data_IF_541837221673
#
_entry.id   IF_541837221673
#
_cell.length_a   1.000
_cell.length_b   1.000
_cell.length_c   1.000
_cell.angle_alpha   90.00
_cell.angle_beta   90.00
_cell.angle_gamma   90.00
#
_symmetry.space_group_name_H-M   'P 1'
#
loop_
_entity.id
_entity.type
_entity.pdbx_description
1 polymer ?
#
# COMPACT_ATOMS: atom_id res chain seq x y z
N UNK A 1 -2.04 4.08 8.94
CA UNK A 1 -3.40 3.91 8.40
C UNK A 1 -3.35 4.92 7.45
N UNK A 2 -3.43 4.70 6.32
CA UNK A 2 -4.23 5.15 4.68
C UNK A 2 -5.26 5.37 4.27
N UNK A 3 -5.93 5.91 4.50
CA UNK A 3 -7.05 5.84 4.43
C UNK A 3 -7.77 6.52 2.22
N UNK A 4 -7.96 5.94 1.94
CA UNK A 4 -7.84 5.66 0.41
C UNK A 4 -8.97 6.11 -0.04
N UNK A 5 -10.05 7.52 -0.17
CA UNK A 5 -11.24 7.41 -0.15
C UNK A 5 -11.65 7.05 -2.16
N UNK A 6 -12.44 6.29 -1.98
CA UNK A 6 -13.07 6.69 -3.57
C UNK A 6 -12.09 5.44 -4.52
N UNK A 7 -11.45 4.49 -4.24
CA UNK A 7 -10.70 3.23 -5.19
C UNK A 7 -11.54 2.43 -4.81
N UNK A 8 -12.15 1.44 -5.76
CA UNK A 8 -12.41 0.14 -5.51
C UNK A 8 -11.39 -1.09 -6.00
N UNK A 9 -10.16 -0.84 -6.62
CA UNK A 9 -9.21 -1.38 -7.53
C UNK A 9 -8.39 -1.20 -5.84
N UNK A 10 -7.92 -2.84 -5.81
CA UNK A 10 -7.55 -3.09 -4.32
C UNK A 10 -5.37 -2.74 -5.36
N UNK A 11 -5.50 -3.27 -5.98
CA UNK A 11 -3.77 -3.22 -6.86
C UNK A 11 -3.41 -2.27 -7.21
N UNK A 12 -4.66 -1.12 -7.32
CA UNK A 12 -4.63 0.34 -7.90
C UNK A 12 -3.85 1.11 -6.56
N UNK A 13 -4.78 0.67 -5.18
CA UNK A 13 -4.44 1.44 -4.19
C UNK A 13 -3.09 0.81 -3.46
N UNK A 14 -2.86 -0.14 -4.12
CA UNK A 14 -1.21 -0.56 -3.24
C UNK A 14 -0.14 0.19 -4.21
N UNK A 15 -0.42 0.57 -5.37
CA UNK A 15 0.55 1.08 -6.28
C UNK A 15 0.18 2.17 -5.74
N UNK A 16 -0.34 2.91 -5.52
CA UNK A 16 -0.76 4.44 -4.91
C UNK A 16 0.22 4.66 -3.90
N UNK A 17 -0.47 3.93 -2.94
CA UNK A 17 0.28 4.05 -1.53
C UNK A 17 2.00 3.29 -1.67
N UNK A 18 2.59 2.92 -2.08
CA UNK A 18 3.90 2.76 -2.50
C UNK A 18 4.31 3.62 -3.43
N UNK A 19 3.73 4.65 -3.73
CA UNK A 19 4.37 5.58 -4.96
C UNK A 19 4.99 6.67 -3.53
N UNK A 20 6.03 6.79 -3.52
CA UNK A 20 6.97 7.88 -3.14
C UNK A 20 6.35 9.04 -3.57
N UNK A 21 6.00 9.31 -4.23
CA UNK A 21 5.49 10.55 -5.20
C UNK A 21 6.66 11.87 -4.86
N UNK A 22 7.69 11.58 -4.71
CA UNK A 22 8.49 12.59 -4.34
C UNK A 22 8.30 13.74 -5.68
N UNK A 23 7.74 15.42 -6.01
CA UNK A 23 7.90 16.17 -6.52
C UNK A 23 8.53 17.11 -6.74
N UNK A 24 9.81 17.02 -7.16
CA UNK A 24 10.58 17.85 -8.15
C UNK A 24 10.63 19.29 -8.76
N UNK A 25 10.58 20.08 -8.99
CA UNK A 25 11.08 20.60 -9.84
C UNK A 25 12.59 21.63 -9.84
N UNK A 26 12.52 21.15 -11.51
CA UNK A 26 14.38 21.61 -11.56
C UNK A 26 14.24 22.37 -13.18
N UNK A 27 15.63 23.01 -13.17
CA UNK A 27 15.61 23.23 -14.89
C UNK A 27 16.34 22.79 -15.28
N UNK A 28 15.60 22.75 -16.80
CA UNK A 28 16.24 22.06 -17.82
C UNK A 28 17.29 22.73 -18.91
N UNK A 29 19.06 22.02 -18.19
CA UNK A 29 19.75 23.07 -18.94
C UNK A 29 19.98 22.77 -20.66
N UNK A 30 20.79 23.68 -21.31
CA UNK A 30 21.44 22.97 -22.50
C UNK A 30 22.50 21.92 -22.44
N UNK A 31 22.65 21.01 -23.35
CA UNK A 31 23.14 19.99 -23.73
C UNK A 31 24.74 20.02 -24.05
N UNK A 32 24.98 21.86 -24.08
CA UNK A 32 26.58 22.03 -24.43
C UNK A 32 27.44 21.41 -23.66
N UNK A 33 27.03 21.80 -22.02
CA UNK A 33 28.51 20.97 -21.04
C UNK A 33 28.67 19.61 -21.19
N UNK A 34 27.13 18.99 -21.58
CA UNK A 34 27.17 17.94 -21.36
C UNK A 34 27.94 16.73 -22.79
N UNK A 35 27.34 17.32 -23.96
CA UNK A 35 28.24 17.48 -25.00
C UNK A 35 29.83 17.52 -24.64
N UNK A 36 30.54 18.69 -24.16
CA UNK A 36 31.37 18.34 -24.01
C UNK A 36 32.47 17.59 -23.03
N UNK A 37 31.33 17.13 -22.10
CA UNK A 37 31.70 16.15 -21.60
C UNK A 37 31.93 14.53 -21.99
N UNK A 38 30.71 14.22 -23.09
CA UNK A 38 30.78 12.96 -23.93
C UNK A 38 32.15 12.14 -23.82
N UNK A 39 32.82 12.99 -24.38
CA UNK A 39 34.56 12.29 -24.86
C UNK A 39 35.19 11.57 -23.54
N UNK A 40 35.05 12.47 -22.37
CA UNK A 40 35.32 12.01 -21.32
C UNK A 40 34.67 10.79 -20.59
N UNK A 41 33.41 10.39 -20.92
CA UNK A 41 32.70 9.96 -20.45
C UNK A 41 32.52 8.73 -21.28
N UNK A 42 33.03 8.35 -22.78
CA UNK A 42 33.28 7.40 -23.47
C UNK A 42 34.71 6.63 -23.17
N UNK A 43 35.56 7.45 -22.51
CA UNK A 43 37.12 7.52 -22.47
C UNK A 43 36.85 6.80 -20.86
N UNK A 44 36.16 7.16 -19.80
CA UNK A 44 36.19 6.26 -18.35
C UNK A 44 35.32 4.68 -18.90
N UNK A 45 34.04 4.72 -19.64
CA UNK A 45 33.23 3.39 -20.13
C UNK A 45 34.41 2.50 -21.37
N UNK A 46 35.52 3.59 -21.22
CA UNK A 46 36.08 2.36 -22.32
C UNK A 46 36.98 1.63 -20.98
N UNK A 47 37.54 2.67 -20.45
CA UNK A 47 38.98 2.26 -19.37
C UNK A 47 38.23 1.28 -18.02
N UNK A 48 37.02 1.60 -17.93
CA UNK A 48 36.08 0.35 -16.70
C UNK A 48 35.71 -0.63 -17.16
N UNK A 49 35.48 -0.94 -18.39
CA UNK A 49 34.55 -2.37 -19.02
C UNK A 49 35.62 -2.82 -19.55
N UNK A 50 36.60 -2.24 -20.18
CA UNK A 50 37.94 -2.89 -21.30
C UNK A 50 37.31 -2.98 -22.71
N UNK A 51 38.42 -2.92 -23.62
CA UNK A 51 37.96 -3.27 -25.11
C UNK A 51 36.93 -4.43 -25.72
N UNK A 52 37.12 -5.70 -24.76
CA UNK A 52 36.71 -7.41 -25.14
C UNK A 52 35.13 -7.03 -24.72
N UNK A 53 34.88 -6.72 -23.82
CA UNK A 53 33.24 -6.33 -23.31
C UNK A 53 32.75 -5.90 -23.99
N UNK A 54 33.53 -4.50 -24.72
CA UNK A 54 32.47 -3.43 -25.43
C UNK A 54 32.58 -4.04 -26.89
N UNK A 55 33.47 -4.70 -27.36
CA UNK A 55 33.50 -5.78 -28.66
C UNK A 55 32.15 -6.67 -28.69
N UNK A 56 31.93 -7.92 -27.55
CA UNK A 56 30.81 -8.68 -27.09
C UNK A 56 29.70 -7.90 -26.92
N UNK A 57 29.79 -6.68 -26.77
CA UNK A 57 28.20 -5.51 -26.31
C UNK A 57 27.97 -5.21 -27.84
N UNK A 58 28.71 -5.37 -29.00
CA UNK A 58 28.77 -4.99 -30.29
C UNK A 58 28.84 -3.33 -30.69
N UNK A 59 29.80 -2.63 -29.75
CA UNK A 59 29.88 -1.34 -29.66
C UNK A 59 31.15 -0.60 -30.34
N UNK A 60 31.60 -1.94 -31.17
CA UNK A 60 33.44 -0.86 -31.99
C UNK A 60 32.83 -0.14 -32.76
N UNK A 61 32.64 1.14 -32.65
CA UNK A 61 31.97 2.08 -33.44
C UNK A 61 33.29 3.63 -33.41
N UNK A 62 34.48 3.31 -33.96
CA UNK A 62 34.95 4.28 -34.29
C UNK A 62 34.66 5.55 -35.07
N UNK A 63 35.10 6.86 -34.79
CA UNK A 63 34.29 7.76 -35.41
C UNK A 63 35.11 7.99 -36.79
N UNK A 64 34.04 8.08 -37.24
CA UNK A 64 33.97 8.11 -39.24
C UNK A 64 34.48 9.83 -39.15
N UNK A 65 35.72 10.19 -38.88
CA UNK A 65 36.67 10.93 -39.81
C UNK A 65 37.71 10.43 -40.19
N UNK A 66 38.54 10.86 -41.22
CA UNK A 66 39.36 10.07 -41.99
C UNK A 66 39.40 8.32 -41.90
N UNK A 67 38.85 8.15 -42.76
CA UNK A 67 39.03 6.94 -44.01
C UNK A 67 40.38 7.40 -45.04
N UNK A 68 41.72 6.61 -45.24
CA UNK A 68 42.38 7.28 -46.01
C UNK A 68 42.72 6.52 -47.68
N UNK A 69 41.50 7.08 -47.91
CA UNK A 69 40.95 6.89 -49.24
C UNK A 69 41.59 7.39 -50.14
N UNK A 70 42.59 7.98 -50.14
CA UNK A 70 44.39 8.68 -50.73
C UNK A 70 45.31 7.64 -50.83
N UNK A 71 45.08 6.39 -50.25
CA UNK A 71 46.12 5.57 -50.15
C UNK A 71 45.73 4.10 -51.39
N UNK A 72 44.27 3.78 -51.61
CA UNK A 72 43.58 3.04 -52.00
C UNK A 72 43.86 3.88 -53.85
N UNK A 73 43.68 5.26 -53.96
CA UNK A 73 44.07 6.17 -55.23
C UNK A 73 45.35 6.00 -56.44
N UNK A 74 46.50 5.87 -55.28
CA UNK A 74 47.52 6.32 -55.95
C UNK A 74 48.76 4.79 -55.71
N UNK A 75 47.88 3.54 -55.17
CA UNK A 75 49.41 2.27 -55.09
C UNK A 75 48.55 1.46 -56.38
N UNK A 76 49.41 1.65 -57.48
CA UNK A 76 49.74 0.81 -58.99
C UNK A 76 50.66 1.63 -59.69
N UNK A 77 52.03 0.76 -60.02
CA UNK A 77 52.81 0.97 -60.98
C UNK A 77 54.28 0.33 -60.75
N UNK A 78 54.40 -1.11 -61.08
CA UNK A 78 55.71 -1.36 -61.67
C UNK A 78 56.72 -1.80 -61.12
N UNK A 79 57.23 -3.22 -61.44
CA UNK A 79 58.44 -3.96 -61.46
C UNK A 79 59.54 -3.31 -61.45
N UNK A 80 60.51 -3.80 -60.81
CA UNK A 80 62.11 -4.72 -61.63
C UNK A 80 63.18 -4.11 -61.11
N UNK A 81 64.10 -5.68 -60.82
CA UNK A 81 65.56 -5.47 -60.49
C UNK A 81 66.01 -5.67 -59.04
N UNK A 82 67.05 -6.60 -59.10
CA UNK A 82 68.08 -6.88 -57.52
C UNK A 82 68.76 -5.98 -57.21
N UNK A 83 69.53 -6.57 -56.12
CA UNK A 83 70.34 -6.97 -55.30
C UNK A 83 70.85 -7.12 -54.20
N UNK A 84 71.33 -7.82 -53.72
CA UNK A 84 71.85 -7.97 -52.41
C UNK A 84 72.35 -6.87 -51.73
N UNK A 85 71.88 -6.98 -50.43
CA UNK A 85 73.09 -6.75 -49.07
C UNK A 85 72.25 -7.01 -47.51
N UNK A 86 72.73 -8.19 -46.70
CA UNK A 86 72.03 -7.97 -45.89
C UNK A 86 72.90 -6.80 -45.04
N UNK A 87 72.11 -5.36 -44.13
CA UNK A 87 72.82 -5.18 -43.48
C UNK A 87 72.08 -5.08 -41.96
N UNK A 88 72.39 -5.45 -40.85
CA UNK A 88 71.71 -5.78 -39.55
C UNK A 88 71.36 -3.84 -38.92
N UNK A 89 70.21 -3.66 -39.04
CA UNK A 89 69.47 -2.96 -38.00
C UNK A 89 68.05 -2.90 -37.17
N UNK A 90 68.28 -3.15 -36.14
CA UNK A 90 66.64 -3.38 -35.68
C UNK A 90 65.77 -2.71 -36.15
N UNK A 91 64.93 -4.10 -36.73
CA UNK A 91 63.45 -3.65 -36.71
C UNK A 91 62.95 -3.18 -35.10
N UNK A 92 62.74 -1.93 -35.05
CA UNK A 92 62.09 -1.48 -33.94
C UNK A 92 60.66 -1.79 -35.07
N UNK A 93 60.28 -2.87 -34.49
CA UNK A 93 58.36 -2.80 -34.02
C UNK A 93 58.12 -1.30 -33.29
N UNK A 94 58.18 -0.53 -33.99
CA UNK A 94 57.18 0.73 -33.94
C UNK A 94 55.28 -0.03 -33.11
N UNK A 95 55.49 -0.77 -32.37
CA UNK A 95 53.79 -0.88 -31.34
C UNK A 95 53.34 0.57 -31.71
N UNK A 96 52.31 0.41 -32.12
CA UNK A 96 51.64 1.98 -32.26
C UNK A 96 50.83 2.21 -31.10
N UNK A 97 51.61 3.01 -30.17
CA UNK A 97 51.06 3.50 -28.87
C UNK A 97 49.67 3.26 -28.49
N UNK A 98 49.57 2.33 -27.79
CA UNK A 98 47.83 2.05 -27.37
C UNK A 98 47.14 2.80 -26.43
N UNK A 99 47.58 3.85 -26.43
CA UNK A 99 47.16 5.21 -25.86
C UNK A 99 46.09 5.35 -26.86
N UNK A 100 46.61 6.11 -28.60
CA UNK A 100 45.78 6.34 -29.57
C UNK A 100 44.70 5.91 -30.23
N UNK A 101 44.63 4.58 -29.71
CA UNK A 101 43.27 3.65 -30.26
C UNK A 101 41.98 3.96 -28.93
N UNK A 102 42.56 4.37 -28.37
CA UNK A 102 41.16 4.55 -26.76
C UNK A 102 40.01 5.89 -27.29
N UNK A 103 40.97 6.72 -27.89
CA UNK A 103 40.29 8.42 -28.08
C UNK A 103 39.23 7.89 -29.32
N UNK A 104 39.08 6.88 -30.32
CA UNK A 104 38.18 6.78 -30.76
C UNK A 104 37.21 5.94 -30.99
N UNK A 105 36.68 5.23 -29.76
CA UNK A 105 35.31 4.30 -29.47
C UNK A 105 34.80 5.11 -28.49
N UNK A 106 33.39 5.26 -29.01
CA UNK A 106 32.22 6.24 -28.41
C UNK A 106 31.29 5.13 -28.43
N UNK A 107 31.06 4.49 -27.10
CA UNK A 107 30.25 3.06 -26.91
C UNK A 107 29.39 4.63 -25.95
N UNK A 108 28.91 5.32 -25.37
CA UNK A 108 28.12 6.18 -24.63
C UNK A 108 27.38 6.92 -25.78
N UNK A 109 28.21 7.91 -26.32
CA UNK A 109 28.13 9.13 -27.18
C UNK A 109 26.75 8.84 -27.98
N UNK A 110 27.37 7.64 -29.00
CA UNK A 110 26.79 7.42 -30.20
C UNK A 110 25.17 6.58 -29.97
N UNK A 111 24.76 6.43 -28.38
CA UNK A 111 23.41 5.99 -27.78
C UNK A 111 22.49 7.29 -27.73
N UNK A 112 23.05 8.46 -27.55
CA UNK A 112 22.27 9.52 -27.46
C UNK A 112 22.02 10.10 -28.27
N UNK A 113 21.24 10.62 -29.08
CA UNK A 113 20.76 11.35 -30.39
C UNK A 113 19.97 12.97 -29.90
N UNK A 114 20.41 13.84 -30.67
CA UNK A 114 20.17 14.84 -29.63
C UNK A 114 18.66 14.75 -30.05
N UNK A 115 17.94 15.45 -28.80
CA UNK A 115 16.68 15.49 -29.25
C UNK A 115 16.43 16.80 -30.11
N UNK A 116 14.66 16.83 -30.26
CA UNK A 116 14.01 18.08 -31.07
C UNK A 116 13.53 19.01 -29.41
N UNK A 117 13.81 18.67 -28.38
CA UNK A 117 13.52 19.69 -27.50
C UNK A 117 14.77 20.05 -26.66
N UNK A 118 15.28 21.61 -26.47
CA UNK A 118 16.70 21.94 -25.82
C UNK A 118 16.77 20.94 -24.85
N UNK A 119 18.18 20.58 -24.23
CA UNK A 119 18.07 20.13 -22.83
C UNK A 119 17.63 18.70 -23.06
N UNK A 120 17.64 17.81 -24.37
CA UNK A 120 17.22 16.30 -24.21
C UNK A 120 18.00 15.48 -25.24
N UNK A 121 18.38 13.86 -24.75
CA UNK A 121 18.62 13.63 -26.00
C UNK A 121 17.63 12.72 -26.16
N UNK A 122 17.56 12.34 -27.26
CA UNK A 122 16.70 10.27 -27.56
C UNK A 122 17.54 9.62 -27.60
N UNK A 123 17.02 8.45 -26.61
CA UNK A 123 17.46 7.10 -26.84
C UNK A 123 16.74 6.11 -27.65
N UNK A 124 17.28 4.97 -28.08
CA UNK A 124 16.15 3.91 -28.51
C UNK A 124 15.87 3.50 -27.78
N UNK A 125 14.48 2.84 -27.07
CA UNK A 125 13.96 2.02 -25.71
C UNK A 125 14.54 0.79 -25.82
N UNK A 126 14.99 0.36 -26.59
CA UNK A 126 16.13 -1.05 -26.96
C UNK A 126 17.63 -0.58 -26.07
N UNK A 127 18.16 0.46 -26.30
CA UNK A 127 19.54 0.67 -26.02
C UNK A 127 19.32 1.04 -24.12
N UNK A 128 17.92 1.36 -24.02
CA UNK A 128 18.02 1.85 -22.31
C UNK A 128 18.89 1.06 -21.13
N UNK A 129 18.37 -0.25 -21.54
CA UNK A 129 19.48 -1.35 -20.00
C UNK A 129 20.83 -0.96 -20.59
N UNK A 130 21.67 -0.62 -21.78
CA UNK A 130 22.89 0.15 -21.80
C UNK A 130 23.15 1.16 -21.49
N UNK A 131 22.58 2.07 -21.70
CA UNK A 131 22.53 3.62 -21.06
C UNK A 131 22.71 3.67 -19.50
N UNK A 132 21.76 2.71 -18.94
CA UNK A 132 21.57 2.57 -17.26
C UNK A 132 22.65 1.98 -16.91
N UNK A 133 23.37 0.85 -17.24
CA UNK A 133 24.24 0.65 -17.38
C UNK A 133 25.64 1.22 -16.98
N UNK A 134 25.89 2.23 -18.38
CA UNK A 134 26.95 3.19 -17.65
C UNK A 134 26.73 4.17 -16.63
N UNK A 135 25.21 4.95 -17.14
CA UNK A 135 25.06 5.78 -15.81
C UNK A 135 25.45 5.07 -14.51
N UNK A 136 25.06 4.03 -14.44
CA UNK A 136 25.12 3.25 -13.11
C UNK A 136 26.71 2.59 -12.43
N UNK A 137 27.66 3.26 -13.25
CA UNK A 137 29.08 3.57 -12.88
C UNK A 137 29.33 4.42 -12.50
N UNK A 138 30.14 4.23 -10.98
CA UNK A 138 30.45 5.15 -10.16
C UNK A 138 31.94 6.02 -10.39
N UNK A 139 32.47 5.26 -11.86
CA UNK A 139 33.57 6.30 -12.70
C UNK A 139 32.80 7.15 -13.50
N UNK A 140 31.51 6.73 -14.30
CA UNK A 140 31.35 7.80 -15.31
C UNK A 140 30.13 8.72 -14.08
N UNK A 141 29.96 8.20 -13.25
CA UNK A 141 28.83 9.76 -12.44
C UNK A 141 30.27 10.82 -11.81
N UNK A 142 31.14 10.29 -12.00
CA UNK A 142 32.67 10.83 -11.47
C UNK A 142 33.08 12.33 -12.40
N UNK A 143 32.54 11.57 -13.68
CA UNK A 143 32.75 11.95 -15.01
C UNK A 143 31.74 13.29 -16.02
N UNK A 144 30.77 13.02 -15.06
CA UNK A 144 29.81 14.09 -15.22
C UNK A 144 29.62 15.10 -14.97
N UNK A 145 30.02 16.69 -15.74
CA UNK A 145 29.82 17.73 -15.00
C UNK A 145 28.72 17.94 -14.24
N UNK A 146 29.18 19.37 -13.50
CA UNK A 146 28.95 19.53 -11.98
C UNK A 146 27.64 19.98 -11.65
N UNK A 147 26.92 20.06 -10.87
CA UNK A 147 25.74 20.39 -10.77
C UNK A 147 24.21 20.30 -12.10
N UNK A 148 24.68 18.91 -12.69
CA UNK A 148 23.84 18.54 -13.80
C UNK A 148 23.46 16.43 -12.89
N UNK A 149 22.43 16.65 -13.64
CA UNK A 149 21.70 15.06 -13.27
C UNK A 149 20.91 14.84 -14.73
N UNK A 150 21.24 13.47 -15.34
CA UNK A 150 20.57 13.12 -15.97
C UNK A 150 19.15 12.21 -15.84
N UNK A 151 18.26 12.57 -16.27
CA UNK A 151 16.75 12.09 -15.48
C UNK A 151 15.94 11.98 -17.39
N UNK A 152 15.26 10.31 -16.80
CA UNK A 152 14.31 9.81 -17.46
C UNK A 152 12.71 10.61 -18.14
N UNK A 153 12.94 11.08 -19.26
CA UNK A 153 11.36 10.90 -19.36
C UNK A 153 10.44 9.73 -19.28
N UNK A 154 8.75 10.14 -18.60
CA UNK A 154 7.92 9.29 -18.06
C UNK A 154 7.56 8.31 -19.89
N UNK A 155 7.00 9.09 -20.41
CA UNK A 155 6.25 8.84 -22.01
C UNK A 155 7.62 8.48 -22.98
N UNK A 156 7.33 7.36 -23.75
CA UNK A 156 8.20 7.02 -24.90
C UNK A 156 7.33 7.99 -26.07
N UNK A 157 8.04 8.39 -26.90
CA UNK A 157 7.88 9.04 -27.73
C UNK A 157 7.96 8.50 -29.36
N UNK A 158 6.96 7.73 -30.61
CA UNK A 158 8.14 7.53 -31.69
C UNK A 158 7.82 7.94 -32.66
N UNK A 159 9.15 8.00 -33.54
CA UNK A 159 9.41 8.65 -34.57
C UNK A 159 10.19 7.94 -35.45
N UNK A 160 9.47 7.43 -36.69
CA UNK A 160 9.25 6.80 -37.75
C UNK A 160 8.46 5.35 -36.67
N UNK A 161 9.84 4.45 -37.68
CA UNK A 161 9.48 2.87 -36.70
C UNK A 161 9.81 2.61 -35.77
N UNK A 162 11.01 3.55 -35.43
CA UNK A 162 11.55 3.28 -33.85
C UNK A 162 10.58 4.30 -33.29
N UNK A 163 10.87 3.44 -31.79
CA UNK A 163 10.66 3.84 -30.45
C UNK A 163 11.79 4.85 -29.67
N UNK A 164 11.81 5.87 -29.01
CA UNK A 164 12.92 6.79 -28.41
C UNK A 164 12.03 7.11 -26.78
N UNK A 165 13.08 7.49 -25.97
CA UNK A 165 12.44 7.84 -24.86
C UNK A 165 13.62 9.02 -24.20
N UNK A 166 13.56 10.12 -23.76
CA UNK A 166 13.74 11.37 -23.50
C UNK A 166 14.63 11.38 -22.41
N UNK A 167 15.72 11.05 -22.48
CA UNK A 167 16.51 11.87 -21.51
C UNK A 167 16.89 13.03 -21.02
N UNK A 168 16.34 14.27 -19.85
CA UNK A 168 16.61 15.22 -19.83
C UNK A 168 17.88 15.40 -18.94
N UNK A 169 18.48 16.90 -19.70
CA UNK A 169 20.08 16.98 -18.72
C UNK A 169 19.21 18.60 -17.77
N UNK A 170 19.20 17.99 -16.26
CA UNK A 170 18.57 18.97 -15.59
C UNK A 170 19.40 19.56 -14.65
N UNK A 171 19.24 20.63 -14.08
CA UNK A 171 20.09 20.77 -12.21
C UNK A 171 20.27 20.31 -11.77
N UNK A 172 21.05 19.47 -10.92
CA UNK A 172 21.31 18.76 -9.80
C UNK A 172 20.05 19.18 -9.14
N UNK A 173 20.11 20.13 -8.65
CA UNK A 173 19.36 20.80 -6.61
C UNK A 173 17.71 20.83 -7.16
N UNK A 174 17.32 20.62 -6.58
CA UNK A 174 15.48 20.97 -7.37
C UNK A 174 15.73 22.32 -6.40
N UNK A 175 14.51 23.36 -6.95
CA UNK A 175 14.50 25.04 -6.70
C UNK A 175 13.40 25.15 -5.99
N UNK A 176 13.07 23.98 -6.34
CA UNK A 176 11.20 23.58 -5.41
C UNK A 176 10.68 21.89 -5.27
N UNK A 177 10.25 21.60 -4.17
CA UNK A 177 9.73 20.49 -3.72
C UNK A 177 8.44 19.97 -3.62
N UNK A 178 7.53 19.23 -3.60
CA UNK A 178 6.36 19.33 -2.99
C UNK A 178 5.96 19.25 -1.62
N UNK A 179 6.84 19.73 -0.76
CA UNK A 179 6.55 20.14 0.59
C UNK A 179 6.13 21.38 0.91
N UNK A 180 5.62 22.17 -0.32
CA UNK A 180 5.53 23.18 -0.48
C UNK A 180 3.84 23.55 -1.18
N UNK A 181 3.22 22.09 -1.29
CA UNK A 181 2.25 22.11 -1.93
C UNK A 181 0.95 21.89 -1.24
N UNK A 182 0.34 22.52 -1.31
CA UNK A 182 -1.24 23.21 -0.49
C UNK A 182 -2.71 22.19 -0.92
N UNK A 183 -2.48 22.42 -2.03
CA UNK A 183 -3.81 21.17 -2.79
C UNK A 183 -3.51 20.72 -4.05
N UNK A 184 -3.73 19.79 -4.96
CA UNK A 184 -3.76 19.19 -6.12
C UNK A 184 -4.97 18.97 -6.45
N UNK A 185 -5.42 19.13 -7.16
CA UNK A 185 -6.95 18.81 -8.19
C UNK A 185 -6.76 17.97 -9.79
N UNK A 186 -7.30 16.84 -10.42
CA UNK A 186 -7.28 16.44 -11.38
C UNK A 186 -8.35 17.02 -11.75
N UNK A 187 -8.13 17.36 -13.83
CA UNK A 187 -9.73 18.05 -14.57
C UNK A 187 -9.06 17.87 -15.76
N UNK A 188 -9.71 18.00 -16.21
CA UNK A 188 -9.47 17.97 -18.51
C UNK A 188 -9.39 19.75 -18.69
N UNK A 189 -8.59 19.69 -19.68
CA UNK A 189 -8.49 21.16 -20.42
C UNK A 189 -9.62 21.20 -21.08
N UNK A 190 -10.56 22.58 -20.91
CA UNK A 190 -11.27 22.42 -21.75
C UNK A 190 -11.00 22.62 -23.45
N UNK A 191 -9.55 23.24 -23.45
CA UNK A 191 -9.38 23.09 -24.75
C UNK A 191 -9.34 21.74 -25.51
N UNK A 192 -8.15 21.52 -24.98
CA UNK A 192 -7.97 19.95 -25.75
C UNK A 192 -8.40 18.78 -25.26
N UNK A 193 -9.36 18.83 -24.25
CA UNK A 193 -9.94 17.82 -23.67
C UNK A 193 -8.94 16.64 -22.70
N UNK A 194 -7.55 17.21 -22.33
CA UNK A 194 -6.61 16.15 -22.13
C UNK A 194 -6.85 16.58 -20.31
N UNK A 195 -6.68 15.39 -20.04
CA UNK A 195 -5.98 15.15 -18.33
C UNK A 195 -4.84 16.00 -17.45
N UNK A 196 -5.32 16.32 -16.58
CA UNK A 196 -4.34 17.46 -16.03
C UNK A 196 -4.26 17.86 -14.36
N UNK A 197 -3.12 18.27 -14.08
CA UNK A 197 -3.64 18.16 -12.84
C UNK A 197 -2.80 19.70 -12.23
N UNK A 198 -4.07 20.03 -11.48
CA UNK A 198 -4.09 21.94 -11.27
C UNK A 198 -3.16 21.60 -9.54
N UNK A 199 -2.25 22.47 -9.15
CA UNK A 199 -1.70 22.14 -8.03
C UNK A 199 -1.66 24.01 -7.83
N UNK A 200 -1.74 24.21 -6.40
CA UNK A 200 -1.38 25.51 -5.76
C UNK A 200 -0.41 25.29 -4.55
N UNK A 201 0.90 26.09 -4.65
CA UNK A 201 1.47 26.26 -3.68
C UNK A 201 1.09 26.88 -2.51
N UNK A 202 1.69 26.75 -1.22
CA UNK A 202 1.80 27.47 -0.42
C UNK A 202 2.22 28.82 -0.59
N UNK A 203 2.51 29.82 0.32
CA UNK A 203 2.28 31.20 0.02
C UNK A 203 4.04 31.43 0.06
N UNK A 204 4.80 30.75 0.93
CA UNK A 204 6.06 30.82 0.57
C UNK A 204 6.96 29.78 -0.54
N UNK A 205 6.17 28.82 -0.76
CA UNK A 205 6.34 28.18 -2.30
C UNK A 205 6.04 29.22 -3.52
N UNK A 206 4.76 29.44 -3.52
CA UNK A 206 4.62 30.57 -4.77
C UNK A 206 5.80 31.73 -4.87
N UNK A 207 6.03 32.29 -3.58
CA UNK A 207 6.92 33.41 -3.68
C UNK A 207 8.38 32.97 -4.50
N UNK A 208 8.56 31.38 -3.92
CA UNK A 208 9.85 31.13 -4.58
C UNK A 208 9.64 30.77 -5.85
N UNK A 209 9.22 30.15 -6.39
CA UNK A 209 8.03 29.62 -7.50
C UNK A 209 8.63 30.95 -8.63
N UNK A 210 7.78 32.45 -8.07
CA UNK A 210 7.15 33.39 -8.82
C UNK A 210 9.17 34.18 -8.79
N UNK A 211 9.46 33.88 -7.75
CA UNK A 211 11.12 34.80 -8.60
C UNK A 211 11.73 33.74 -9.46
N UNK A 212 11.68 32.47 -9.18
CA UNK A 212 12.75 31.56 -10.09
C UNK A 212 12.08 31.66 -11.77
N UNK A 213 10.76 31.73 -11.66
CA UNK A 213 10.34 31.53 -13.36
C UNK A 213 10.45 33.15 -13.25
N UNK A 214 10.43 33.82 -12.74
CA UNK A 214 10.83 35.41 -13.36
C UNK A 214 12.32 35.59 -14.09
N UNK A 215 13.05 35.02 -13.45
CA UNK A 215 14.45 34.92 -14.10
C UNK A 215 14.97 34.08 -14.77
N UNK A 216 13.65 32.87 -15.46
CA UNK A 216 14.43 32.13 -16.26
C UNK A 216 12.84 31.97 -17.41
N UNK A 217 12.68 33.24 -17.72
CA UNK A 217 11.74 33.68 -19.16
C UNK A 217 11.93 32.83 -19.95
N UNK A 218 11.42 31.98 -20.94
CA UNK A 218 12.21 31.27 -21.78
C UNK A 218 12.93 29.85 -21.92
N UNK A 219 13.28 29.15 -20.43
CA UNK A 219 14.07 28.22 -20.08
C UNK A 219 12.80 27.25 -20.13
N UNK A 220 13.37 25.74 -19.89
CA UNK A 220 12.01 24.46 -20.06
C UNK A 220 12.24 24.56 -17.85
N UNK A 221 10.91 24.28 -17.87
CA UNK A 221 10.99 23.73 -16.46
C UNK A 221 10.65 22.11 -16.01
N UNK A 222 11.23 21.13 -15.74
CA UNK A 222 11.12 20.12 -15.95
C UNK A 222 10.23 19.89 -13.89
N UNK A 223 9.35 19.28 -14.17
CA UNK A 223 8.30 18.59 -13.60
C UNK A 223 9.02 17.24 -13.04
N UNK A 224 9.31 16.86 -12.02
CA UNK A 224 9.97 15.52 -11.65
C UNK A 224 9.09 14.80 -10.78
N UNK A 225 9.08 13.55 -10.96
CA UNK A 225 7.99 12.91 -10.04
C UNK A 225 9.13 11.42 -9.41
N UNK A 226 9.24 11.37 -8.40
CA UNK A 226 9.75 9.77 -8.14
C UNK A 226 11.65 9.80 -9.27
N UNK A 227 11.92 10.75 -9.57
CA UNK A 227 13.21 10.88 -10.44
C UNK A 227 12.89 11.00 -11.73
N UNK A 228 11.87 11.03 -12.07
CA UNK A 228 11.38 10.72 -13.70
C UNK A 228 10.78 12.00 -13.95
N UNK A 229 11.20 12.63 -15.14
CA UNK A 229 10.48 13.82 -15.81
C UNK A 229 8.83 13.53 -16.01
N UNK A 230 8.12 13.97 -15.46
CA UNK A 230 6.65 13.50 -15.91
C UNK A 230 6.27 15.05 -17.10
N UNK A 231 6.56 16.20 -16.79
CA UNK A 231 6.76 17.05 -18.28
C UNK A 231 7.82 18.61 -18.18
N UNK A 232 8.06 18.75 -19.05
CA UNK A 232 8.69 20.09 -19.51
C UNK A 232 8.56 21.20 -20.11
N UNK A 233 7.75 22.10 -19.74
CA UNK A 233 6.81 23.02 -20.38
C UNK A 233 8.04 24.25 -20.73
N UNK A 234 7.80 25.05 -21.67
CA UNK A 234 8.29 26.44 -21.27
C UNK A 234 7.95 27.42 -20.78
N UNK A 235 8.91 28.60 -20.01
CA UNK A 235 8.46 29.35 -18.73
C UNK A 235 7.93 30.24 -19.90
N UNK A 236 6.88 31.00 -19.89
CA UNK A 236 6.38 31.47 -20.64
C UNK A 236 6.21 33.22 -20.32
N UNK A 237 5.89 33.07 -19.06
CA UNK A 237 6.11 34.11 -17.98
C UNK A 237 6.21 33.80 -16.68
N UNK A 238 6.46 34.71 -15.52
CA UNK A 238 6.56 34.82 -13.91
C UNK A 238 5.37 34.27 -13.77
N UNK A 239 5.49 32.85 -13.34
CA UNK A 239 4.25 31.94 -12.13
C UNK A 239 3.96 32.40 -11.05
N UNK A 240 3.24 32.34 -10.37
CA UNK A 240 2.48 32.79 -8.95
C UNK A 240 2.53 31.64 -8.36
N UNK A 241 1.85 30.89 -7.69
CA UNK A 241 1.91 29.95 -6.15
C UNK A 241 0.37 28.57 -7.52
N UNK A 242 0.05 28.95 -8.55
CA UNK A 242 -0.93 28.22 -9.43
C UNK A 242 -0.32 27.81 -10.59
N UNK A 243 -0.38 26.22 -10.63
CA UNK A 243 0.50 25.86 -11.90
C UNK A 243 -0.89 24.53 -12.19
N UNK A 244 -0.48 24.24 -13.43
CA UNK A 244 -0.76 23.34 -13.88
C UNK A 244 0.41 21.85 -14.50
N UNK A 245 -0.19 20.78 -14.22
CA UNK A 245 0.74 19.82 -14.77
C UNK A 245 0.12 18.89 -15.66
N UNK A 246 0.60 18.90 -17.35
CA UNK A 246 -0.05 18.37 -18.22
C UNK A 246 0.25 16.74 -18.28
N UNK A 247 -0.91 15.56 -17.99
CA UNK A 247 -0.49 14.50 -18.32
C UNK A 247 -0.53 13.64 -19.64
N UNK A 248 -0.20 14.44 -20.26
CA UNK A 248 -0.53 14.02 -22.08
C UNK A 248 -1.22 13.62 -22.67
N UNK A 249 -1.27 13.48 -23.85
CA UNK A 249 -2.67 13.06 -24.84
C UNK A 249 -2.88 11.66 -24.99
N UNK A 250 -4.34 11.44 -24.02
CA UNK A 250 -5.06 10.01 -24.14
C UNK A 250 -4.68 9.35 -22.60
N UNK A 251 -4.11 10.04 -21.94
CA UNK A 251 -4.26 9.79 -20.30
C UNK A 251 -5.46 10.02 -19.58
N UNK A 252 -6.27 8.44 -19.22
CA UNK A 252 -6.90 8.79 -18.49
C UNK A 252 -6.99 9.38 -17.26
N UNK A 253 -8.65 10.63 -16.75
CA UNK A 253 -8.65 11.34 -15.44
C UNK A 253 -8.29 10.64 -14.96
N UNK A 254 -8.61 9.34 -14.79
CA UNK A 254 -8.36 8.78 -13.71
C UNK A 254 -7.02 8.29 -13.20
N UNK A 255 -5.90 8.35 -13.96
CA UNK A 255 -4.62 8.81 -13.49
C UNK A 255 -4.07 9.59 -13.02
N UNK A 256 -4.84 11.22 -13.55
CA UNK A 256 -4.23 12.52 -13.08
C UNK A 256 -5.23 12.63 -11.41
N UNK A 257 -6.28 12.08 -11.26
CA UNK A 257 -6.92 11.74 -10.36
C UNK A 257 -6.24 11.15 -9.11
N UNK A 258 -5.36 9.93 -9.09
CA UNK A 258 -4.31 9.21 -8.39
C UNK A 258 -2.79 10.16 -8.45
N UNK A 259 -2.52 10.60 -9.89
CA UNK A 259 -1.27 11.89 -9.35
C UNK A 259 -1.83 13.07 -8.20
N UNK A 260 -2.91 13.81 -8.56
CA UNK A 260 -3.57 14.57 -7.69
C UNK A 260 -3.42 14.12 -5.78
N UNK A 261 -3.91 12.79 -5.91
CA UNK A 261 -3.96 12.28 -4.46
C UNK A 261 -3.16 12.16 -4.02
N UNK A 262 -1.78 11.27 -4.60
CA UNK A 262 -0.70 11.17 -4.32
C UNK A 262 0.79 12.58 -3.97
N UNK A 263 0.20 13.61 -4.82
CA UNK A 263 0.71 14.86 -4.68
C UNK A 263 0.02 15.48 -3.18
N UNK A 264 -0.91 15.97 -2.74
CA UNK A 264 -1.62 15.96 -1.55
C UNK A 264 -1.12 15.01 -0.32
N UNK A 265 -1.23 14.04 -0.52
CA UNK A 265 -0.48 12.82 0.73
C UNK A 265 0.98 13.24 0.96
N UNK A 266 1.37 13.70 -0.18
CA UNK A 266 3.07 14.26 -0.14
C UNK A 266 4.12 13.01 -0.17
N UNK A 267 5.46 13.81 -0.05
CA UNK A 267 6.49 12.33 -0.21
C UNK A 267 6.11 11.99 1.40
N UNK A 268 6.21 10.58 0.84
CA UNK A 268 6.32 9.53 2.01
C UNK A 268 7.79 9.43 2.64
N UNK A 269 8.63 10.31 4.25
CA UNK A 269 9.71 9.91 4.29
C UNK A 269 10.64 9.08 3.86
N UNK A 270 9.50 7.67 3.70
CA UNK A 270 10.53 6.23 3.25
C UNK A 270 10.02 5.36 2.71
N UNK A 271 10.33 4.23 2.06
CA UNK A 271 9.79 3.44 1.46
C UNK A 271 8.80 2.57 2.35
N UNK A 272 7.45 2.41 2.13
CA UNK A 272 6.94 1.41 2.68
C UNK A 272 6.63 -0.26 2.35
N UNK A 273 7.00 -1.17 3.45
CA UNK A 273 6.58 -2.43 3.10
C UNK A 273 5.16 -3.39 3.26
N UNK A 274 4.66 -3.49 2.87
CA UNK A 274 3.47 -4.22 3.17
C UNK A 274 3.70 -5.48 4.06
N UNK A 275 3.68 -5.79 5.18
CA UNK A 275 4.18 -6.77 6.15
C UNK A 275 2.71 -7.69 6.13
N UNK A 276 1.65 -7.39 6.29
CA UNK A 276 0.34 -8.28 6.62
C UNK A 276 -1.09 -7.56 5.74
N UNK A 277 -1.60 -8.40 5.40
CA UNK A 277 -2.90 -8.02 4.83
C UNK A 277 -3.94 -8.49 4.99
N UNK A 278 -5.32 -8.28 5.17
CA UNK A 278 -6.31 -9.08 5.18
C UNK A 278 -7.29 -8.43 4.71
N UNK A 279 -8.11 -9.06 3.59
CA UNK A 279 -9.37 -8.16 2.57
C UNK A 279 -10.35 -8.99 3.03
N UNK A 280 -11.47 -8.67 3.86
CA UNK A 280 -12.44 -9.50 4.24
C UNK A 280 -13.86 -8.43 3.42
N UNK A 281 -14.40 -9.40 2.08
CA UNK A 281 -15.06 -8.56 1.46
C UNK A 281 -16.74 -7.84 2.13
N UNK A 282 -17.02 -7.39 1.62
CA UNK A 282 -18.53 -6.50 2.27
C UNK A 282 -19.64 -8.20 2.31
N UNK A 283 -19.65 -8.50 1.02
CA UNK A 283 -20.39 -10.00 0.82
C UNK A 283 -20.00 -11.29 2.16
N UNK A 284 -19.17 -11.42 2.26
CA UNK A 284 -18.45 -12.42 2.88
C UNK A 284 -18.56 -12.60 4.51
N UNK A 285 -18.75 -10.95 4.79
CA UNK A 285 -19.22 -10.58 6.28
C UNK A 285 -20.63 -10.49 6.23
N UNK A 286 -21.58 -10.20 5.59
CA UNK A 286 -22.74 -10.47 5.08
C UNK A 286 -23.18 -11.40 5.40
N UNK A 287 -22.80 -12.57 4.55
CA UNK A 287 -23.40 -14.05 4.38
C UNK A 287 -23.03 -14.73 5.83
N UNK A 288 -21.64 -14.20 6.71
CA UNK A 288 -21.41 -14.83 8.15
C UNK A 288 -22.43 -14.36 8.92
N UNK A 289 -22.75 -12.85 9.07
CA UNK A 289 -23.91 -12.15 9.85
C UNK A 289 -24.76 -13.41 9.77
N UNK A 290 -25.66 -13.24 8.66
CA UNK A 290 -27.10 -13.93 8.02
C UNK A 290 -27.10 -15.70 8.56
N UNK A 291 -26.03 -16.39 7.99
CA UNK A 291 -25.74 -17.62 8.77
C UNK A 291 -25.62 -17.72 10.36
N UNK A 292 -24.95 -16.81 10.93
CA UNK A 292 -24.91 -16.61 12.44
C UNK A 292 -26.37 -16.37 12.84
N UNK A 293 -27.63 -15.22 12.11
CA UNK A 293 -28.95 -14.82 12.83
C UNK A 293 -29.42 -16.75 12.98
N UNK A 294 -29.15 -17.51 11.32
CA UNK A 294 -30.14 -18.62 11.33
C UNK A 294 -29.49 -19.16 12.86
N UNK A 295 -28.34 -20.12 12.81
CA UNK A 295 -28.12 -20.34 13.27
C UNK A 295 -28.57 -20.57 14.98
N UNK A 296 -28.58 -18.69 15.54
CA UNK A 296 -28.60 -18.31 16.46
C UNK A 296 -30.33 -18.99 17.00
N UNK A 297 -31.53 -18.13 15.96
CA UNK A 297 -32.44 -18.50 16.02
C UNK A 297 -32.52 -19.97 15.71
N UNK A 298 -32.34 -20.84 15.25
CA UNK A 298 -33.01 -22.18 15.16
C UNK A 298 -32.26 -22.85 16.69
N UNK A 299 -31.01 -22.70 17.43
CA UNK A 299 -30.55 -22.99 18.65
C UNK A 299 -31.10 -22.32 20.01
N UNK A 300 -31.80 -21.24 19.52
CA UNK A 300 -32.83 -20.43 20.46
C UNK A 300 -34.28 -21.67 20.64
N UNK A 301 -34.57 -21.78 19.49
CA UNK A 301 -35.72 -22.34 19.48
C UNK A 301 -36.05 -23.73 20.16
N UNK A 302 -34.61 -24.48 19.29
CA UNK A 302 -34.64 -25.76 20.11
C UNK A 302 -34.07 -25.57 21.95
N UNK A 303 -33.38 -24.91 22.13
CA UNK A 303 -33.38 -24.47 24.00
C UNK A 303 -34.59 -23.94 24.22
N UNK A 304 -35.64 -23.14 23.54
CA UNK A 304 -36.63 -23.40 24.27
C UNK A 304 -37.82 -24.51 24.45
N UNK A 305 -37.43 -25.14 23.44
CA UNK A 305 -38.12 -26.35 22.95
C UNK A 305 -38.08 -27.31 24.28
N UNK A 306 -36.93 -27.91 24.58
CA UNK A 306 -36.17 -28.48 25.83
C UNK A 306 -36.43 -28.00 27.04
N UNK A 307 -36.10 -26.99 26.89
CA UNK A 307 -36.68 -26.21 28.39
C UNK A 307 -37.74 -26.36 29.15
N UNK A 308 -38.99 -26.26 27.72
CA UNK A 308 -40.63 -26.43 28.36
C UNK A 308 -40.76 -27.60 28.03
N UNK A 309 -40.33 -28.58 27.28
CA UNK A 309 -40.43 -30.15 27.01
C UNK A 309 -40.05 -30.83 28.56
N UNK A 310 -39.14 -30.33 29.36
CA UNK A 310 -38.61 -31.02 30.22
C UNK A 310 -38.52 -30.69 31.55
N UNK A 311 -38.84 -29.08 31.64
CA UNK A 311 -39.03 -28.34 32.85
C UNK A 311 -40.19 -27.52 33.03
N UNK A 312 -41.14 -28.22 32.29
CA UNK A 312 -42.80 -27.55 32.38
C UNK A 312 -42.82 -25.98 32.81
N UNK A 313 -43.62 -25.93 33.87
CA UNK A 313 -43.57 -24.16 33.98
C UNK A 313 -42.31 -23.83 34.40
N UNK A 314 -41.68 -24.51 35.33
CA UNK A 314 -40.33 -24.20 35.53
C UNK A 314 -39.35 -23.80 34.38
N UNK A 315 -39.70 -24.50 33.12
CA UNK A 315 -39.08 -24.00 32.08
C UNK A 315 -39.37 -22.55 30.86
N UNK A 316 -40.73 -22.66 31.15
CA UNK A 316 -41.29 -21.33 30.96
C UNK A 316 -40.91 -20.13 31.94
N UNK A 317 -40.70 -20.10 32.97
CA UNK A 317 -40.29 -19.25 33.74
C UNK A 317 -39.39 -18.69 33.51
N UNK A 318 -38.10 -20.06 33.48
CA UNK A 318 -36.60 -19.91 32.51
C UNK A 318 -36.70 -18.62 31.29
N UNK A 319 -37.54 -19.87 30.56
CA UNK A 319 -37.25 -18.97 28.58
C UNK A 319 -38.07 -17.17 28.65
N UNK A 320 -38.75 -16.91 29.95
CA UNK A 320 -39.20 -15.69 30.40
C UNK A 320 -37.58 -14.68 30.89
N UNK A 321 -36.99 -15.65 31.82
CA UNK A 321 -35.59 -15.19 32.10
C UNK A 321 -34.62 -14.99 31.16
N UNK A 322 -34.34 -15.59 30.11
CA UNK A 322 -33.42 -15.70 29.27
C UNK A 322 -34.29 -14.55 28.02
N UNK A 323 -35.32 -14.36 27.77
CA UNK A 323 -35.87 -12.80 27.07
C UNK A 323 -35.46 -11.60 27.77
N UNK A 324 -34.96 -11.60 29.20
CA UNK A 324 -34.49 -10.35 29.78
C UNK A 324 -32.80 -10.46 29.62
N UNK A 325 -32.50 -11.63 29.81
CA UNK A 325 -30.67 -11.87 29.92
C UNK A 325 -30.56 -11.35 28.40
N UNK A 326 -31.31 -11.78 27.21
CA UNK A 326 -30.75 -11.37 26.22
C UNK A 326 -30.91 -9.65 25.93
N UNK A 327 -31.93 -9.11 26.60
CA UNK A 327 -32.31 -8.08 26.75
C UNK A 327 -30.85 -7.21 27.25
N UNK A 328 -30.56 -7.53 28.44
CA UNK A 328 -29.35 -7.07 29.11
C UNK A 328 -28.43 -7.02 28.50
N UNK A 329 -27.49 -8.65 27.94
CA UNK A 329 -26.79 -8.39 26.78
C UNK A 329 -26.81 -7.56 25.84
N UNK A 330 -27.42 -7.47 24.82
CA UNK A 330 -27.75 -6.47 23.77
C UNK A 330 -27.29 -4.78 24.22
N UNK A 331 -28.51 -4.92 25.17
CA UNK A 331 -28.35 -2.97 25.97
C UNK A 331 -27.27 -2.93 26.41
N UNK A 332 -26.40 -3.97 26.87
CA UNK A 332 -25.11 -3.44 27.91
C UNK A 332 -24.23 -3.52 26.57
N UNK A 333 -24.19 -4.05 25.18
CA UNK A 333 -23.10 -4.20 24.58
C UNK A 333 -23.30 -2.37 23.82
N UNK A 334 -24.41 -2.26 23.31
CA UNK A 334 -25.13 -1.18 23.08
C UNK A 334 -24.48 0.11 23.72
N UNK A 335 -24.93 0.00 25.36
CA UNK A 335 -24.16 0.74 25.93
C UNK A 335 -22.80 1.31 25.82
N UNK A 336 -22.34 0.35 25.76
CA UNK A 336 -20.75 0.70 25.81
C UNK A 336 -19.94 0.97 24.32
N UNK A 337 -20.90 0.92 23.40
CA UNK A 337 -20.23 0.95 22.09
C UNK A 337 -19.55 0.05 21.41
N UNK A 338 -19.89 -1.56 22.20
CA UNK A 338 -18.68 -2.35 21.39
C UNK A 338 -20.21 -3.00 19.88
N UNK A 339 -18.44 -3.12 19.34
CA UNK A 339 -18.68 -3.92 17.74
C UNK A 339 -19.25 -5.21 17.61
N UNK A 340 -20.26 -5.72 17.50
CA UNK A 340 -21.03 -7.22 17.33
C UNK A 340 -20.10 -7.97 16.19
N UNK A 341 -18.90 -8.05 16.36
CA UNK A 341 -18.51 -8.92 15.08
C UNK A 341 -18.46 -10.80 15.00
N UNK A 342 -18.64 -11.28 13.93
CA UNK A 342 -19.19 -12.26 13.49
C UNK A 342 -18.51 -13.64 14.71
N UNK A 343 -17.11 -13.45 15.47
CA UNK A 343 -16.95 -14.17 16.45
C UNK A 343 -17.83 -13.81 17.45
N UNK A 344 -17.99 -12.55 18.23
CA UNK A 344 -19.29 -11.81 19.02
C UNK A 344 -20.34 -12.53 18.74
N UNK A 345 -20.89 -12.91 17.95
CA UNK A 345 -22.41 -13.26 17.65
C UNK A 345 -22.11 -15.38 18.32
N UNK A 346 -20.69 -15.21 17.54
CA UNK A 346 -20.78 -16.68 18.31
C UNK A 346 -20.83 -17.11 19.75
N UNK A 347 -20.04 -16.09 20.26
CA UNK A 347 -19.61 -15.85 21.71
C UNK A 347 -21.47 -15.93 22.40
N UNK A 348 -22.49 -14.74 21.75
CA UNK A 348 -23.64 -14.90 22.10
C UNK A 348 -24.29 -15.56 22.17
N UNK A 349 -24.42 -16.74 20.81
CA UNK A 349 -24.53 -18.09 21.22
C UNK A 349 -24.45 -18.76 22.05
N UNK A 350 -23.07 -19.27 22.62
CA UNK A 350 -22.48 -19.78 23.42
C UNK A 350 -22.92 -19.40 25.15
N UNK A 351 -22.95 -17.92 25.25
CA UNK A 351 -23.25 -17.31 26.27
C UNK A 351 -25.14 -17.66 26.58
N UNK A 352 -25.99 -17.91 25.54
CA UNK A 352 -27.16 -18.11 25.71
C UNK A 352 -27.82 -19.92 26.36
N UNK A 353 -26.68 -20.64 25.94
CA UNK A 353 -26.70 -22.16 26.18
C UNK A 353 -26.03 -22.55 27.97
N UNK A 354 -25.17 -21.67 27.89
CA UNK A 354 -24.44 -20.99 29.24
C UNK A 354 -25.60 -20.59 30.23
N UNK A 355 -26.40 -19.54 30.27
CA UNK A 355 -27.62 -18.82 30.70
C UNK A 355 -28.68 -20.04 31.02
N UNK A 356 -28.98 -21.10 30.58
CA UNK A 356 -29.92 -21.73 30.48
C UNK A 356 -29.06 -22.81 31.51
N UNK A 357 -28.02 -23.77 31.17
CA UNK A 357 -27.62 -24.44 31.98
C UNK A 357 -27.73 -24.55 33.82
N UNK A 358 -27.00 -22.55 33.92
CA UNK A 358 -27.18 -22.16 35.14
C UNK A 358 -28.85 -22.77 35.75
N UNK A 359 -29.88 -22.06 34.74
CA UNK A 359 -31.43 -22.30 35.49
C UNK A 359 -31.74 -24.19 35.32
N UNK A 360 -30.85 -24.73 34.52
CA UNK A 360 -31.46 -26.63 34.98
C UNK A 360 -30.65 -26.79 36.17
N UNK A 361 -29.72 -26.39 36.41
CA UNK A 361 -28.08 -26.43 37.86
C UNK A 361 -29.53 -26.20 39.13
N UNK A 362 -30.40 -25.44 39.14
CA UNK A 362 -31.15 -24.37 40.19
C UNK A 362 -32.40 -25.83 40.14
N UNK A 363 -32.63 -26.25 38.97
CA UNK A 363 -34.56 -27.31 38.56
C UNK A 363 -33.82 -28.45 39.54
N UNK A 364 -32.66 -28.86 39.17
CA UNK A 364 -32.59 -30.01 39.54
C UNK A 364 -31.90 -30.08 40.88
N UNK A 365 -31.46 -29.24 41.67
CA UNK A 365 -31.43 -28.99 42.96
C UNK A 365 -32.95 -28.79 43.71
N UNK A 366 -33.73 -28.16 43.35
CA UNK A 366 -35.05 -27.97 43.60
C UNK A 366 -35.94 -29.03 43.26
N UNK A 367 -35.89 -30.13 42.53
CA UNK A 367 -36.16 -31.41 42.30
C UNK A 367 -35.78 -32.15 43.41
N UNK A 368 -34.59 -32.23 43.86
CA UNK A 368 -33.73 -33.05 45.01
C UNK A 368 -34.40 -32.91 46.33
N UNK A 369 -33.99 -31.35 46.63
CA UNK A 369 -34.86 -30.94 48.39
C UNK A 369 -36.50 -31.28 48.06
N UNK A 370 -37.32 -31.27 47.08
CA UNK A 370 -38.93 -31.64 46.88
C UNK A 370 -38.50 -33.41 47.69
N UNK A 371 -37.91 -33.89 47.02
CA UNK A 371 -37.67 -35.48 46.93
C UNK A 371 -37.20 -35.76 48.34
N UNK A 372 -36.50 -34.73 48.83
CA UNK A 372 -36.33 -35.53 50.57
C UNK A 372 -37.28 -35.07 51.25
N UNK A 373 -38.68 -34.37 50.54
CA UNK A 373 -40.02 -34.15 51.52
C UNK A 373 -40.40 -32.86 51.95
N UNK A 374 -39.06 -31.90 51.38
CA UNK A 374 -39.11 -30.48 52.06
C UNK A 374 -40.68 -29.71 51.33
N UNK A 375 -40.94 -29.07 52.21
CA UNK A 375 -42.13 -28.05 51.66
C UNK A 375 -41.73 -27.06 50.28
N UNK A 376 -42.52 -27.42 49.35
CA UNK A 376 -42.36 -26.70 48.17
C UNK A 376 -42.00 -25.23 47.68
N UNK A 377 -41.89 -24.49 48.92
CA UNK A 377 -41.32 -22.99 49.21
C UNK A 377 -40.16 -23.04 49.92
N UNK A 378 -39.50 -23.97 51.05
CA UNK A 378 -38.19 -24.29 51.11
C UNK A 378 -37.69 -24.77 50.38
N UNK A 379 -37.86 -25.96 49.57
CA UNK A 379 -37.55 -26.55 48.26
C UNK A 379 -36.91 -25.65 47.75
N UNK A 380 -37.51 -24.35 47.03
CA UNK A 380 -37.39 -23.24 46.34
C UNK A 380 -36.09 -22.62 46.68
N UNK A 381 -35.93 -21.99 48.04
CA UNK A 381 -35.36 -21.21 48.37
C UNK A 381 -33.98 -21.81 48.87
N UNK A 382 -33.68 -23.53 49.26
CA UNK A 382 -32.94 -24.24 49.84
C UNK A 382 -32.32 -24.52 47.73
N UNK A 383 -32.89 -24.75 47.41
CA UNK A 383 -32.22 -24.97 45.86
C UNK A 383 -31.47 -23.92 45.09
N UNK A 384 -32.15 -23.08 45.27
CA UNK A 384 -31.06 -21.38 45.02
C UNK A 384 -30.08 -21.66 46.07
N UNK A 385 -29.77 -21.51 47.16
CA UNK A 385 -29.00 -21.37 47.79
C UNK A 385 -27.80 -22.83 47.78
N UNK A 386 -28.14 -23.96 47.35
CA UNK A 386 -26.99 -24.76 47.43
C UNK A 386 -26.72 -24.74 45.90
N UNK A 387 -27.49 -24.28 44.93
CA UNK A 387 -26.94 -23.83 43.59
C UNK A 387 -25.67 -22.91 43.26
N UNK A 388 -26.01 -21.87 44.19
CA UNK A 388 -25.46 -20.95 44.31
C UNK A 388 -23.63 -20.78 43.47
N UNK A 389 -23.27 -21.54 44.75
CA UNK A 389 -21.62 -21.37 44.52
C UNK A 389 -21.44 -22.25 43.68
N UNK A 390 -21.98 -23.09 43.04
CA UNK A 390 -21.46 -24.26 41.83
C UNK A 390 -21.80 -23.08 40.32
N UNK A 391 -22.79 -22.39 40.59
CA UNK A 391 -23.03 -20.93 39.36
C UNK A 391 -21.94 -20.09 39.41
N UNK A 392 -21.87 -19.90 40.57
CA UNK A 392 -20.74 -18.44 40.57
C UNK A 392 -19.43 -19.32 40.26
N UNK A 393 -18.80 -20.29 40.86
CA UNK A 393 -17.42 -20.82 40.58
C UNK A 393 -17.22 -21.22 39.03
N UNK A 394 -18.69 -21.51 38.10
CA UNK A 394 -18.60 -22.11 36.75
C UNK A 394 -18.51 -20.81 36.13
N UNK A 395 -19.68 -19.57 36.00
CA UNK A 395 -19.36 -18.52 35.71
C UNK A 395 -18.09 -17.69 36.09
N UNK A 396 -17.38 -17.33 37.49
CA UNK A 396 -16.08 -16.89 37.93
C UNK A 396 -14.69 -17.16 36.65
N UNK A 397 -14.91 -18.97 36.81
CA UNK A 397 -13.74 -19.52 35.70
C UNK A 397 -14.07 -19.18 34.67
N UNK A 398 -14.69 -18.67 33.74
CA UNK A 398 -15.36 -18.76 32.49
C UNK A 398 -14.81 -17.15 32.28
N UNK A 399 -15.47 -16.02 33.33
CA UNK A 399 -14.95 -15.00 33.24
C UNK A 399 -13.41 -14.42 33.11
N UNK A 400 -12.62 -15.08 33.66
CA UNK A 400 -11.35 -15.27 33.73
C UNK A 400 -10.97 -15.44 32.77
N UNK A 401 -11.26 -16.62 31.96
CA UNK A 401 -10.95 -17.19 30.41
C UNK A 401 -11.41 -15.67 29.61
N UNK A 402 -12.42 -15.67 29.67
CA UNK A 402 -12.67 -14.17 28.81
C UNK A 402 -11.61 -12.82 29.03
N UNK A 403 -11.64 -12.62 30.18
CA UNK A 403 -10.56 -11.55 30.69
C UNK A 403 -9.48 -11.55 29.96
N UNK A 404 -8.49 -13.10 29.84
CA UNK A 404 -7.40 -13.30 29.45
C UNK A 404 -7.56 -12.97 27.98
N UNK A 405 -8.90 -13.52 27.10
CA UNK A 405 -9.20 -13.10 25.88
C UNK A 405 -9.33 -11.85 25.45
N UNK A 406 -9.87 -11.35 26.64
CA UNK A 406 -9.53 -9.74 26.24
C UNK A 406 -8.45 -8.82 26.10
N UNK A 407 -7.85 -9.31 27.08
CA UNK A 407 -6.35 -8.76 27.05
C UNK A 407 -5.35 -8.79 26.44
N UNK A 408 -5.26 -10.29 25.67
CA UNK A 408 -4.42 -10.68 24.91
C UNK A 408 -4.94 -11.15 23.59
N UNK A 409 -6.16 -10.90 23.43
CA UNK A 409 -6.51 -11.34 22.00
C UNK A 409 -6.65 -10.06 21.41
N UNK A 410 -6.39 -10.49 19.60
CA UNK A 410 -6.26 -9.10 18.89
C UNK A 410 -7.92 -9.36 17.54
N UNK A 411 -8.40 -8.11 17.88
CA UNK A 411 -9.47 -8.41 16.42
C UNK A 411 -10.62 -8.95 16.98
N UNK A 412 -11.07 -10.01 16.34
CA UNK A 412 -11.85 -10.35 16.44
C UNK A 412 -11.98 -11.00 17.64
N UNK A 413 -11.20 -11.98 18.07
CA UNK A 413 -11.16 -12.36 19.45
C UNK A 413 -11.46 -11.63 20.99
N UNK A 414 -10.74 -10.43 20.53
CA UNK A 414 -11.45 -9.53 21.81
C UNK A 414 -12.68 -8.68 21.95
N UNK A 415 -13.51 -8.87 20.55
CA UNK A 415 -15.24 -9.56 20.35
C UNK A 415 -16.02 -10.07 20.91
N UNK A 416 -15.27 -11.57 20.91
CA UNK A 416 -15.81 -12.57 21.54
C UNK A 416 -15.64 -12.59 22.66
N UNK A 417 -14.40 -12.54 23.58
CA UNK A 417 -14.25 -11.62 24.94
C UNK A 417 -15.42 -11.41 25.67
N UNK A 418 -15.32 -9.87 24.87
CA UNK A 418 -16.97 -8.35 25.45
C UNK A 418 -18.02 -9.20 25.33
N UNK A 419 -18.26 -10.17 24.52
CA UNK A 419 -19.61 -10.56 24.63
C UNK A 419 -19.78 -11.57 25.39
N UNK A 420 -18.62 -12.40 25.51
CA UNK A 420 -18.67 -13.93 26.22
C UNK A 420 -18.72 -13.36 28.34
N UNK A 421 -17.92 -11.94 28.50
CA UNK A 421 -17.93 -11.36 30.06
C UNK A 421 -19.29 -11.11 29.94
N UNK A 422 -19.73 -10.09 29.29
CA UNK A 422 -21.36 -9.42 29.30
C UNK A 422 -22.36 -10.60 29.40
N UNK A 423 -22.57 -11.55 28.45
CA UNK A 423 -23.28 -12.69 28.67
C UNK A 423 -22.55 -13.52 30.10
N UNK A 424 -21.87 -13.59 30.80
CA UNK A 424 -21.51 -14.46 31.90
C UNK A 424 -22.82 -13.49 33.18
N UNK A 425 -21.89 -12.25 33.29
CA UNK A 425 -22.50 -11.00 34.04
C UNK A 425 -23.95 -10.70 33.76
N UNK A 426 -25.03 -10.86 32.86
CA UNK A 426 -26.17 -10.91 32.56
C UNK A 426 -26.95 -12.29 33.11
N UNK A 427 -26.27 -13.06 32.37
CA UNK A 427 -26.42 -14.68 32.73
C UNK A 427 -26.55 -14.86 34.44
N UNK A 428 -25.79 -14.38 34.85
CA UNK A 428 -25.38 -15.04 36.73
C UNK A 428 -26.75 -13.61 37.44
N UNK A 429 -26.94 -12.49 36.69
CA UNK A 429 -27.92 -11.38 37.32
C UNK A 429 -29.43 -12.47 37.09
N UNK A 430 -29.34 -12.75 35.67
CA UNK A 430 -30.98 -13.28 35.27
C UNK A 430 -31.12 -14.97 36.30
N UNK A 431 -30.26 -15.76 36.16
CA UNK A 431 -30.52 -16.45 36.79
C UNK A 431 -30.99 -16.88 38.48
N UNK A 432 -29.59 -16.03 38.89
CA UNK A 432 -29.90 -16.16 40.64
C UNK A 432 -31.45 -14.94 40.99
N UNK A 433 -31.38 -13.69 40.29
CA UNK A 433 -32.30 -12.45 40.60
C UNK A 433 -33.55 -12.70 39.98
N UNK A 434 -33.50 -12.74 38.46
CA UNK A 434 -34.65 -13.00 37.57
C UNK A 434 -35.35 -14.03 37.64
N UNK A 435 -34.93 -15.26 37.57
CA UNK A 435 -35.26 -16.59 37.48
C UNK A 435 -36.04 -16.56 38.85
N UNK A 436 -35.52 -16.40 40.23
CA UNK A 436 -35.87 -16.83 41.46
C UNK A 436 -37.00 -15.75 41.90
N UNK A 437 -37.15 -14.29 41.30
CA UNK A 437 -38.34 -13.66 41.53
C UNK A 437 -39.99 -14.13 40.60
N UNK A 438 -39.27 -14.82 39.52
CA UNK A 438 -40.30 -14.97 38.55
C UNK A 438 -41.02 -16.60 39.59
N UNK A 439 -39.90 -17.21 39.66
CA UNK A 439 -40.35 -18.73 40.70
C UNK A 439 -41.31 -17.91 42.11
N UNK A 440 -40.60 -17.30 42.51
CA UNK A 440 -41.72 -16.14 44.25
C UNK A 440 -42.62 -15.81 43.89
N UNK A 441 -43.12 -15.18 42.87
CA UNK A 441 -44.30 -14.39 42.24
C UNK A 441 -45.28 -15.81 42.01
N UNK A 442 -44.89 -16.71 40.65
CA UNK A 442 -45.50 -17.93 40.74
C UNK A 442 -45.98 -18.18 41.89
N UNK A 443 -45.34 -18.64 43.06
CA UNK A 443 -45.39 -19.29 44.40
C UNK A 443 -46.72 -18.72 45.30
N UNK A 444 -46.76 -17.12 44.93
CA UNK A 444 -47.49 -16.47 45.95
C UNK A 444 -49.01 -16.38 45.73
N UNK A 445 -49.04 -17.48 44.79
CA UNK A 445 -50.82 -17.64 44.30
C UNK A 445 -51.31 -19.21 44.69
N UNK A 446 -50.38 -20.02 45.04
CA UNK A 446 -50.33 -21.25 45.57
C UNK A 446 -50.28 -21.81 46.99
N UNK A 447 -51.12 -22.92 47.43
CA UNK A 447 -51.29 -22.88 48.98
C UNK A 447 -49.64 -23.91 49.41
N UNK A 448 -49.26 -23.68 50.24
CA UNK A 448 -47.61 -24.54 50.78
C UNK A 448 -47.72 -25.83 50.41
N UNK A 449 -48.77 -26.86 49.91
CA UNK A 449 -48.67 -27.66 49.71
C UNK A 449 -48.64 -28.23 47.82
N UNK A 450 -49.19 -26.98 47.30
CA UNK A 450 -49.38 -27.38 45.88
C UNK A 450 -47.75 -28.16 45.48
N UNK A 451 -48.24 -28.82 44.31
CA UNK A 451 -47.49 -29.75 43.71
C UNK A 451 -46.89 -28.54 42.02
N UNK A 452 -45.51 -28.17 42.31
CA UNK A 452 -45.32 -27.57 41.31
C UNK A 452 -44.29 -28.60 40.43
N UNK A 453 -44.97 -28.35 39.01
CA UNK A 453 -44.05 -29.02 37.84
C UNK A 453 -42.84 -28.18 37.94
N UNK A 454 -42.03 -28.59 38.45
CA UNK A 454 -40.14 -28.53 38.08
C UNK A 454 -39.99 -29.77 37.28
#
# INVERSE_FOLDING_TARGET
IVELAGISDEDRAKEIVQRNAFLEFKLVLPTTDMTAALSRIDRTVVAALGLDSIRALGRDVVSAEQSPLVDILFGGGDTAVSTEQIDTTEVVETIPEEEDQLDSFQPFSTLLNIGDVEGTYLIAVEDIPLVELFLGMDEVQRAMPRDQVLQWGMEPVGRGARTYRYLYVLEEDAFLTGDRLESATAGRDPQFNQSQVQFELSRAGGRTFSQFTGQHVGDLLAIVLDGRVQSAPVIRDRIGARGQIDMGSGTPLEEASDLALVLRAGALPAKINIIEERTVGPSLGQDSIDAGRIAGMLGMALVVLVMIAYYRIAGILAVGALGVYVVLVLGGLAGIGATLTVPGIAGLILSVGMAVDANVLIFERIREELAVGRATRTAVEEGFQHAFSAILDANMTTLITALILFQFGTGPVRGFAVTLSMGIVASFFSALFVTRSFFLLYLKGKKVSDPISV
#
